data_IF_385680147892
#
_entry.id   IF_385680147892
#
_cell.length_a   1.000
_cell.length_b   1.000
_cell.length_c   1.000
_cell.angle_alpha   90.00
_cell.angle_beta   90.00
_cell.angle_gamma   90.00
#
_symmetry.space_group_name_H-M   'P 1'
#
loop_
_entity.id
_entity.type
_entity.pdbx_description
1 polymer ?
#
# COMPACT_ATOMS: atom_id res chain seq x y z
N UNK A 1 -42.93 -6.64 -1.60
CA UNK A 1 -41.72 -5.58 -1.74
C UNK A 1 -40.96 -5.16 -0.75
N UNK A 2 -39.71 -5.97 -0.41
CA UNK A 2 -38.56 -5.80 0.17
C UNK A 2 -37.77 -5.13 -0.14
N UNK A 3 -38.23 -4.24 0.82
CA UNK A 3 -37.26 -2.54 0.16
C UNK A 3 -35.30 -3.31 0.80
N UNK A 4 -34.57 -3.42 0.11
CA UNK A 4 -33.27 -3.80 0.75
C UNK A 4 -32.78 -2.51 1.28
N UNK A 5 -32.15 -2.57 2.32
CA UNK A 5 -31.57 -1.13 3.17
C UNK A 5 -30.43 -1.08 2.59
N UNK A 6 -29.99 -0.05 2.55
CA UNK A 6 -28.85 0.48 1.63
C UNK A 6 -27.26 0.00 2.48
N UNK A 7 -26.59 -1.33 1.27
CA UNK A 7 -25.47 -1.74 2.13
C UNK A 7 -24.72 -0.41 2.61
N UNK A 8 -24.36 -0.74 3.98
CA UNK A 8 -23.59 0.09 5.11
C UNK A 8 -22.08 -0.50 3.86
N UNK A 9 -21.68 1.39 3.78
CA UNK A 9 -20.27 1.25 2.38
C UNK A 9 -19.48 0.52 3.06
N UNK A 10 -18.20 -0.14 2.20
CA UNK A 10 -17.05 -0.84 3.06
C UNK A 10 -16.08 -0.23 1.66
N UNK A 11 -15.10 -0.32 2.69
CA UNK A 11 -13.52 -0.12 2.06
C UNK A 11 -13.33 -0.99 0.93
N UNK A 12 -13.04 -1.77 1.28
CA UNK A 12 -13.40 -3.15 -0.06
C UNK A 12 -14.15 -2.92 -1.38
N UNK A 13 -14.98 -2.07 -0.81
CA UNK A 13 -15.74 -2.05 -2.42
C UNK A 13 -15.74 -1.30 -2.82
N UNK A 14 -14.50 -0.22 -2.32
CA UNK A 14 -13.87 0.79 -3.81
C UNK A 14 -13.33 0.19 -4.68
N UNK A 15 -13.00 1.07 -5.97
CA UNK A 15 -11.89 0.89 -7.07
C UNK A 15 -10.87 0.63 -6.44
N UNK A 16 -9.76 -0.63 -7.15
CA UNK A 16 -8.68 -0.81 -6.07
C UNK A 16 -7.39 0.63 -6.14
N UNK A 17 -7.47 1.23 -7.72
CA UNK A 17 -6.80 2.34 -7.66
C UNK A 17 -7.25 3.34 -6.34
N UNK A 18 -8.27 3.82 -6.21
CA UNK A 18 -8.82 4.48 -4.68
C UNK A 18 -8.27 3.97 -3.58
N UNK A 19 -8.20 2.39 -3.27
CA UNK A 19 -7.56 1.95 -2.14
C UNK A 19 -6.50 2.07 -2.44
N UNK A 20 -5.37 2.03 -3.07
CA UNK A 20 -4.41 2.18 -3.15
C UNK A 20 -3.80 3.23 -3.04
N UNK A 21 -4.59 4.63 -3.42
CA UNK A 21 -4.16 5.98 -3.04
C UNK A 21 -3.82 5.94 -1.49
N UNK A 22 -5.59 5.75 -1.16
CA UNK A 22 -5.36 6.01 0.14
C UNK A 22 -4.40 4.98 0.97
N UNK A 23 -3.93 3.75 0.62
CA UNK A 23 -2.76 3.32 1.27
C UNK A 23 -1.69 3.90 1.22
N UNK A 24 -1.30 4.64 0.26
CA UNK A 24 0.04 5.54 0.19
C UNK A 24 0.27 6.56 0.93
N UNK A 25 -0.94 7.43 1.78
CA UNK A 25 -1.13 8.11 2.54
C UNK A 25 -0.75 7.67 3.69
N UNK A 26 -0.40 6.18 4.71
CA UNK A 26 -0.62 5.63 5.74
C UNK A 26 1.23 5.81 6.03
N UNK A 27 1.40 5.66 7.05
CA UNK A 27 2.84 5.32 7.66
C UNK A 27 2.93 3.70 7.49
N UNK A 28 4.43 3.55 7.24
CA UNK A 28 4.78 2.25 7.41
C UNK A 28 4.21 1.29 8.43
N UNK A 29 3.96 1.90 9.74
CA UNK A 29 3.29 0.73 10.96
C UNK A 29 2.08 0.55 10.26
N UNK A 30 1.28 1.72 9.85
CA UNK A 30 -0.29 1.46 9.41
C UNK A 30 -0.26 0.32 8.31
N UNK A 31 0.33 0.58 7.59
CA UNK A 31 0.59 -0.24 6.23
C UNK A 31 0.73 -1.72 7.06
N UNK A 32 1.39 -2.05 7.28
CA UNK A 32 2.15 -3.52 8.01
C UNK A 32 0.98 -4.12 8.88
N UNK A 33 0.30 -3.23 9.31
CA UNK A 33 -1.15 -3.37 10.02
C UNK A 33 -2.54 -4.05 8.71
N UNK A 34 -2.42 -3.15 8.03
CA UNK A 34 -3.61 -3.43 6.65
C UNK A 34 -3.61 -4.57 5.99
N UNK A 35 -1.72 -5.08 5.93
CA UNK A 35 -1.58 -6.30 5.48
C UNK A 35 -2.06 -7.36 5.86
N UNK A 36 -2.39 -7.47 6.77
CA UNK A 36 -3.08 -8.33 7.92
C UNK A 36 -4.54 -8.36 8.36
N UNK A 37 -5.46 -7.09 7.68
CA UNK A 37 -6.53 -6.79 7.69
C UNK A 37 -7.43 -8.48 7.06
N UNK A 38 -7.59 -8.42 5.79
CA UNK A 38 -7.99 -9.23 4.61
C UNK A 38 -7.32 -9.68 3.69
N UNK A 39 -7.92 -10.24 2.85
CA UNK A 39 -7.21 -10.71 1.86
C UNK A 39 -7.06 -9.57 0.44
N UNK A 40 -7.79 -9.12 0.50
CA UNK A 40 -8.32 -7.47 -0.55
C UNK A 40 -6.56 -6.71 -0.17
N UNK A 41 -6.51 -6.40 0.93
CA UNK A 41 -5.61 -5.57 1.49
C UNK A 41 -4.25 -6.08 1.03
N UNK A 42 -4.00 -7.43 1.61
CA UNK A 42 -3.08 -7.78 1.93
C UNK A 42 -2.73 -8.21 -0.06
N UNK A 43 -3.43 -8.31 -0.70
CA UNK A 43 -3.51 -8.37 -2.41
C UNK A 43 -3.18 -7.06 -2.85
N UNK A 44 -3.67 -6.32 -2.19
CA UNK A 44 -2.97 -4.85 -2.57
C UNK A 44 -1.21 -4.30 -2.11
N UNK A 45 -0.89 -4.80 -0.84
CA UNK A 45 0.20 -4.29 -0.41
C UNK A 45 1.17 -5.49 -0.69
N UNK A 46 0.82 -6.41 -1.32
CA UNK A 46 1.96 -7.45 -1.36
C UNK A 46 1.75 -7.39 -2.96
N UNK A 47 2.78 -6.91 -3.63
CA UNK A 47 3.37 -6.04 -4.83
C UNK A 47 4.10 -5.54 -4.82
N UNK A 48 5.21 -5.90 -5.76
CA UNK A 48 6.67 -4.91 -5.92
C UNK A 48 6.07 -3.91 -6.11
N UNK A 49 4.96 -3.70 -7.06
CA UNK A 49 4.44 -1.93 -7.60
C UNK A 49 4.43 -1.11 -6.25
N UNK A 50 3.57 -1.63 -5.64
CA UNK A 50 2.60 -0.88 -3.91
C UNK A 50 4.63 -0.63 -3.29
N UNK A 51 4.97 -1.29 -3.30
CA UNK A 51 6.09 -1.30 -2.37
C UNK A 51 6.80 0.08 -3.05
N UNK A 52 7.11 -0.24 -4.32
CA UNK A 52 7.99 0.60 -5.46
C UNK A 52 7.75 2.02 -5.33
N UNK A 53 6.55 2.00 -5.20
CA UNK A 53 5.69 3.52 -5.62
C UNK A 53 5.58 4.23 -3.91
N UNK A 54 5.55 3.21 -2.64
CA UNK A 54 5.97 3.79 -1.77
C UNK A 54 7.11 4.34 -1.14
N UNK A 55 8.03 3.41 -1.44
CA UNK A 55 9.34 4.01 -1.63
C UNK A 55 9.84 5.26 -2.38
N UNK A 56 9.26 5.22 -3.45
CA UNK A 56 9.57 6.35 -4.34
C UNK A 56 8.99 7.37 -3.64
N UNK A 57 7.69 7.44 -2.86
CA UNK A 57 7.10 8.59 -2.47
C UNK A 57 8.01 9.07 -1.26
N UNK A 58 8.33 8.12 -0.57
CA UNK A 58 9.53 8.47 0.56
C UNK A 58 10.07 9.30 0.27
N UNK A 59 11.26 9.21 -0.67
CA UNK A 59 12.51 9.81 -1.43
C UNK A 59 11.84 11.06 -1.59
N UNK A 60 10.78 11.21 -2.12
CA UNK A 60 10.12 12.46 -2.78
C UNK A 60 9.67 13.63 -2.03
N UNK A 61 8.83 12.64 -0.80
CA UNK A 61 8.52 13.73 0.50
C UNK A 61 9.19 14.12 1.37
N UNK A 62 10.72 13.22 1.74
CA UNK A 62 11.26 13.43 2.81
C UNK A 62 12.68 13.16 2.84
N UNK A 63 13.11 13.68 1.16
CA UNK A 63 14.20 13.85 0.69
C UNK A 63 15.47 12.57 0.87
N UNK A 64 14.84 11.74 1.36
CA UNK A 64 15.68 10.65 1.94
C UNK A 64 16.34 10.00 0.57
N UNK A 65 17.82 9.33 0.64
CA UNK A 65 18.58 9.23 -0.08
C UNK A 65 18.73 7.81 -0.85
N UNK A 66 17.71 7.77 -2.44
CA UNK A 66 17.34 6.73 -2.44
C UNK A 66 18.10 5.26 -2.10
N UNK A 67 17.96 3.45 -2.56
CA UNK A 67 18.24 3.15 -2.27
C UNK A 67 19.74 2.86 -3.60
N UNK A 68 20.46 2.44 -3.06
CA UNK A 68 22.21 2.76 -4.17
C UNK A 68 22.08 1.93 -4.90
N UNK A 69 21.57 0.68 -5.10
CA UNK A 69 20.75 -0.55 -6.14
C UNK A 69 19.59 0.07 -6.49
N UNK A 70 19.79 0.20 -8.50
CA UNK A 70 18.68 0.40 -8.98
C UNK A 70 17.40 0.07 -7.91
N UNK A 71 16.39 0.76 -7.89
CA UNK A 71 15.32 0.55 -6.99
C UNK A 71 14.64 -0.93 -7.99
N UNK A 72 14.61 -0.54 -8.92
CA UNK A 72 13.85 -1.33 -9.85
C UNK A 72 14.70 -3.15 -9.83
N UNK A 73 15.69 -3.43 -9.39
CA UNK A 73 16.16 -4.85 -8.74
C UNK A 73 15.75 -5.26 -8.38
N UNK A 74 15.12 -4.55 -6.61
CA UNK A 74 14.67 -4.98 -5.45
C UNK A 74 13.03 -5.56 -5.81
N UNK A 75 12.88 -6.67 -4.80
CA UNK A 75 11.82 -7.51 -5.09
C UNK A 75 10.72 -6.94 -4.04
N UNK A 76 9.76 -7.38 -3.79
CA UNK A 76 8.75 -6.93 -2.79
C UNK A 76 9.27 -6.78 -1.65
N UNK A 77 9.78 -8.47 -0.70
CA UNK A 77 10.09 -8.11 0.49
C UNK A 77 11.71 -7.29 0.59
N UNK A 78 11.98 -6.59 -0.47
CA UNK A 78 13.53 -5.93 0.07
C UNK A 78 12.92 -4.23 -0.24
N UNK A 79 11.78 -4.59 -1.02
CA UNK A 79 11.36 -2.46 -1.21
C UNK A 79 10.66 -2.52 0.13
N UNK A 80 9.91 -3.34 0.86
CA UNK A 80 8.91 -3.62 2.33
C UNK A 80 10.04 -3.20 3.38
N UNK A 81 11.46 -4.01 2.94
CA UNK A 81 12.20 -3.58 4.40
C UNK A 81 12.68 -2.53 4.02
N UNK A 82 13.27 -1.95 2.93
CA UNK A 82 13.95 -0.65 3.06
C UNK A 82 13.07 0.37 3.45
N UNK A 83 11.75 0.17 3.17
CA UNK A 83 10.89 1.04 4.04
C UNK A 83 10.88 1.12 5.69
N UNK A 84 11.65 0.03 6.26
CA UNK A 84 11.44 0.20 7.61
C UNK A 84 12.97 1.34 8.16
N UNK A 85 13.73 1.92 7.47
CA UNK A 85 14.89 2.01 7.43
C UNK A 85 14.87 3.46 8.50
#
# INVERSE_FOLDING_TARGET
MTTRLPEKPCITSLPIEIIWRIFMQLDYPSLLAIKQICKVFHSITNTRQFWHDYVKKLCEDYEMTPPKEEIEEYNEMELERWALQ
#
